data_IF_422314596388
#
_entry.id   IF_422314596388
#
_cell.length_a   1.000
_cell.length_b   1.000
_cell.length_c   1.000
_cell.angle_alpha   90.00
_cell.angle_beta   90.00
_cell.angle_gamma   90.00
#
_symmetry.space_group_name_H-M   'P 1'
#
loop_
_entity.id
_entity.type
_entity.pdbx_description
1 polymer ?
#
# COMPACT_ATOMS: atom_id res chain seq x y z
N UNK A 1 -17.26 0.54 0.20
CA UNK A 1 -16.73 -0.77 1.13
C UNK A 1 -16.43 -0.59 2.62
N UNK A 2 -14.80 0.18 2.28
CA UNK A 2 -14.50 0.05 3.63
C UNK A 2 -14.84 0.26 5.28
N UNK A 3 -16.25 1.87 4.97
CA UNK A 3 -16.91 2.06 5.41
C UNK A 3 -18.06 1.13 5.96
N UNK A 4 -18.64 0.28 4.76
CA UNK A 4 -19.46 -0.55 4.90
C UNK A 4 -19.29 -1.80 5.71
N UNK A 5 -17.77 -2.01 5.15
CA UNK A 5 -17.42 -3.22 5.89
C UNK A 5 -17.13 -3.26 7.18
N UNK A 6 -16.96 -1.92 7.85
CA UNK A 6 -16.67 -1.49 9.41
C UNK A 6 -18.00 -1.66 10.05
N UNK A 7 -18.78 -0.89 9.20
CA UNK A 7 -20.53 -0.86 9.58
C UNK A 7 -21.03 -2.41 9.97
N UNK A 8 -20.72 -2.97 9.13
CA UNK A 8 -21.16 -4.57 8.85
C UNK A 8 -20.47 -5.45 10.10
N UNK A 9 -19.10 -4.69 10.44
CA UNK A 9 -18.47 -5.39 11.33
C UNK A 9 -19.03 -4.47 13.10
N UNK A 10 -19.48 -3.40 12.89
CA UNK A 10 -19.74 -3.06 14.24
C UNK A 10 -21.38 -3.63 13.80
N UNK A 11 -21.98 -3.37 13.58
CA UNK A 11 -23.51 -3.43 13.52
C UNK A 11 -24.14 -5.29 13.34
N UNK A 12 -23.43 -5.94 12.82
CA UNK A 12 -23.41 -7.50 12.49
C UNK A 12 -24.91 -7.42 12.01
N UNK A 13 -25.17 -6.87 10.79
CA UNK A 13 -26.65 -6.70 10.10
C UNK A 13 -27.19 -8.43 9.53
N UNK A 14 -28.26 -8.75 9.99
CA UNK A 14 -28.39 -10.63 10.43
C UNK A 14 -28.21 -10.71 8.27
N UNK A 15 -28.27 -9.70 7.34
CA UNK A 15 -28.26 -9.59 6.05
C UNK A 15 -27.46 -9.65 5.34
N UNK A 16 -26.13 -9.54 6.14
CA UNK A 16 -24.74 -9.13 5.08
C UNK A 16 -23.78 -10.72 5.78
N UNK A 17 -23.68 -11.46 4.81
CA UNK A 17 -22.88 -13.00 5.48
C UNK A 17 -21.86 -13.11 4.44
N UNK A 18 -21.36 -12.15 3.75
CA UNK A 18 -20.44 -12.14 2.96
C UNK A 18 -19.53 -11.10 3.79
N UNK A 19 -19.57 -10.10 4.38
CA UNK A 19 -18.26 -9.43 5.11
C UNK A 19 -18.00 -9.37 6.67
N UNK A 20 -19.25 -10.79 7.05
CA UNK A 20 -19.04 -10.45 8.65
C UNK A 20 -17.43 -11.42 8.82
N UNK A 21 -17.11 -11.77 7.88
CA UNK A 21 -15.79 -13.06 8.36
C UNK A 21 -14.91 -11.94 8.78
N UNK A 22 -14.19 -12.56 9.58
CA UNK A 22 -12.84 -11.49 9.99
C UNK A 22 -11.68 -12.04 9.30
N UNK A 23 -11.57 -12.23 8.32
CA UNK A 23 -10.55 -12.09 7.28
C UNK A 23 -10.29 -10.37 6.73
N UNK A 24 -9.76 -9.83 8.19
CA UNK A 24 -9.25 -8.56 7.88
C UNK A 24 -8.15 -8.74 7.57
N UNK A 25 -7.56 -7.45 6.49
CA UNK A 25 -6.52 -7.06 6.46
C UNK A 25 -5.30 -7.42 7.39
N UNK A 26 -3.78 -7.84 7.13
CA UNK A 26 -3.52 -7.98 7.92
C UNK A 26 -2.14 -6.77 7.54
N UNK A 27 -1.30 -5.97 8.77
CA UNK A 27 0.26 -5.19 8.45
C UNK A 27 0.98 -5.76 9.32
N UNK A 28 1.99 -5.89 8.90
CA UNK A 28 3.86 -6.25 9.62
C UNK A 28 3.77 -4.75 10.02
N UNK A 29 3.99 -4.61 11.81
CA UNK A 29 4.71 -3.55 11.52
C UNK A 29 6.11 -3.97 12.62
N UNK A 30 7.03 -2.12 12.42
CA UNK A 30 7.84 -2.52 13.20
C UNK A 30 8.64 -1.24 13.75
N UNK A 31 8.79 -0.68 14.34
CA UNK A 31 9.16 0.46 14.64
C UNK A 31 10.51 0.62 15.00
N UNK A 32 11.76 1.07 13.57
CA UNK A 32 12.72 1.56 13.62
C UNK A 32 13.39 2.41 14.72
N UNK A 33 12.55 3.38 15.03
CA UNK A 33 13.09 4.11 16.08
C UNK A 33 13.45 3.94 17.18
N UNK A 34 12.77 2.42 18.22
CA UNK A 34 13.32 1.74 19.02
C UNK A 34 14.62 1.48 18.83
N UNK A 35 15.51 1.79 19.94
CA UNK A 35 16.97 0.87 19.71
C UNK A 35 16.95 -0.59 19.39
N UNK A 36 15.94 -1.10 19.97
CA UNK A 36 15.70 -2.68 19.98
C UNK A 36 14.13 -2.86 19.30
N UNK A 37 13.96 -2.79 17.73
CA UNK A 37 13.16 -2.47 17.08
C UNK A 37 11.98 -4.17 17.17
N UNK A 38 10.94 -4.34 17.55
CA UNK A 38 10.27 -5.07 17.16
C UNK A 38 9.01 -5.61 15.74
N UNK A 39 9.12 -6.81 15.42
CA UNK A 39 8.14 -7.36 14.04
C UNK A 39 7.26 -7.94 15.08
N UNK A 40 5.76 -7.25 14.93
CA UNK A 40 4.36 -7.12 15.09
C UNK A 40 3.37 -7.35 14.28
N UNK A 41 2.32 -7.88 14.30
CA UNK A 41 1.29 -8.07 13.25
C UNK A 41 0.26 -6.99 14.17
N UNK A 42 -0.41 -6.18 13.30
CA UNK A 42 -1.79 -5.35 13.29
C UNK A 42 -2.37 -5.64 12.40
N UNK A 43 -3.85 -5.14 12.62
CA UNK A 43 -5.21 -5.15 11.46
C UNK A 43 -5.26 -3.72 11.25
N UNK A 44 -4.75 -3.27 12.52
CA UNK A 44 -5.14 -1.01 12.39
C UNK A 44 -3.74 -0.67 12.46
N UNK A 45 -3.47 -0.75 11.96
CA UNK A 45 -2.12 0.26 11.63
C UNK A 45 -2.54 1.92 12.22
N UNK A 46 -1.57 1.99 13.15
CA UNK A 46 -2.11 3.47 13.61
C UNK A 46 -0.54 4.85 13.56
N UNK A 47 -1.02 5.87 13.20
CA UNK A 47 -0.07 7.41 13.16
C UNK A 47 0.77 7.22 14.53
N UNK A 48 1.46 6.31 14.65
CA UNK A 48 2.60 6.27 15.71
C UNK A 48 4.07 6.35 16.09
N UNK A 49 4.50 6.66 14.43
CA UNK A 49 5.74 6.86 13.95
C UNK A 49 6.53 5.36 13.33
N UNK A 50 5.66 4.36 13.85
CA UNK A 50 6.33 2.64 13.38
C UNK A 50 6.24 2.91 11.55
N UNK A 51 6.68 1.95 11.34
CA UNK A 51 6.42 1.41 9.68
C UNK A 51 5.62 0.23 9.64
N UNK A 52 4.34 0.39 8.65
CA UNK A 52 3.66 -0.79 8.82
C UNK A 52 4.26 -1.21 7.37
N UNK A 53 4.03 -2.08 6.92
CA UNK A 53 4.08 -2.95 5.78
C UNK A 53 2.53 -3.70 5.18
N UNK A 54 2.31 -3.70 4.23
CA UNK A 54 1.02 -4.65 3.79
C UNK A 54 0.16 -3.78 2.89
N UNK A 55 -1.06 -3.87 2.86
CA UNK A 55 -2.04 -4.94 3.65
C UNK A 55 -1.37 -6.39 3.26
N UNK A 56 -1.77 -7.64 4.21
CA UNK A 56 -1.86 -8.88 3.17
C UNK A 56 -3.15 -9.33 3.76
N UNK A 57 -3.63 -9.69 2.85
CA UNK A 57 -4.87 -10.44 3.11
C UNK A 57 -5.00 -11.95 3.94
N UNK A 58 -4.15 -12.70 3.78
CA UNK A 58 -4.12 -14.13 4.12
C UNK A 58 -2.63 -13.82 5.36
N UNK A 59 -3.77 -13.47 6.93
CA UNK A 59 -2.52 -13.17 7.80
C UNK A 59 -1.70 -14.55 8.40
N UNK A 60 -2.33 -15.85 8.30
CA UNK A 60 -2.01 -17.43 8.50
C UNK A 60 -0.51 -17.28 7.67
N UNK A 61 -0.81 -17.17 6.68
CA UNK A 61 0.50 -17.32 5.37
C UNK A 61 1.22 -16.44 5.18
N UNK A 62 1.50 -15.22 6.03
CA UNK A 62 1.93 -13.96 6.82
C UNK A 62 2.76 -14.43 7.47
N UNK A 63 2.10 -14.83 8.94
CA UNK A 63 2.77 -15.08 9.85
C UNK A 63 3.79 -16.94 9.66
N UNK A 64 3.28 -17.28 8.70
CA UNK A 64 4.00 -18.66 8.28
C UNK A 64 5.60 -18.31 7.72
N UNK A 65 5.49 -17.42 6.56
CA UNK A 65 6.43 -16.84 6.61
C UNK A 65 7.11 -16.05 7.23
N UNK A 66 6.75 -15.43 7.27
CA UNK A 66 7.86 -14.75 8.60
C UNK A 66 8.54 -15.32 9.50
N UNK A 67 7.84 -16.52 10.46
CA UNK A 67 8.40 -17.30 10.96
C UNK A 67 9.80 -18.20 9.98
N UNK A 68 9.78 -18.69 9.12
CA UNK A 68 10.80 -18.93 7.57
C UNK A 68 11.81 -17.67 7.92
N UNK A 69 11.62 -16.30 7.25
CA UNK A 69 12.77 -15.22 7.72
C UNK A 69 13.20 -15.38 8.63
N UNK A 70 12.58 -15.17 9.64
CA UNK A 70 13.06 -15.33 11.34
C UNK A 70 14.53 -15.92 11.71
N UNK A 71 14.33 -17.21 10.39
CA UNK A 71 15.99 -17.79 10.52
C UNK A 71 16.55 -17.35 9.59
N UNK A 72 16.26 -16.24 8.66
CA UNK A 72 17.68 -15.74 7.60
C UNK A 72 17.44 -14.31 8.12
N UNK A 73 16.74 -13.62 8.82
CA UNK A 73 16.94 -12.32 9.32
C UNK A 73 16.46 -12.04 10.77
N UNK A 74 17.08 -12.77 12.16
CA UNK A 74 16.71 -12.88 13.15
C UNK A 74 16.26 -11.64 13.99
N UNK A 75 14.97 -11.48 14.17
CA UNK A 75 14.20 -10.54 14.67
C UNK A 75 13.37 -10.68 16.19
N UNK A 76 13.40 -9.46 16.89
CA UNK A 76 12.61 -9.40 18.21
C UNK A 76 10.73 -9.08 17.90
N UNK A 77 10.31 -10.48 18.14
CA UNK A 77 8.51 -10.50 18.65
C UNK A 77 8.43 -9.74 19.52
N UNK A 78 8.76 -9.48 20.76
CA UNK A 78 8.56 -8.69 21.77
C UNK A 78 9.34 -7.86 22.45
N UNK A 79 9.49 -7.06 23.40
CA UNK A 79 10.83 -6.25 24.07
C UNK A 79 10.90 -7.21 25.12
N UNK A 80 12.55 -7.24 24.86
CA UNK A 80 13.13 -7.93 25.95
C UNK A 80 12.84 -7.95 27.42
N UNK A 81 12.72 -8.67 28.59
CA UNK A 81 12.44 -8.61 29.78
C UNK A 81 13.87 -9.14 30.47
N UNK A 82 13.83 -8.21 32.04
CA UNK A 82 15.15 -9.05 32.49
C UNK A 82 15.30 -10.81 33.02
N UNK A 83 16.19 -11.20 32.96
CA UNK A 83 16.05 -12.68 33.28
C UNK A 83 15.03 -13.77 32.35
N UNK A 84 14.70 -12.70 31.06
CA UNK A 84 14.60 -14.11 29.84
C UNK A 84 15.26 -14.72 29.66
N UNK A 85 14.57 -15.75 29.16
CA UNK A 85 15.51 -16.74 28.28
C UNK A 85 16.43 -16.97 27.23
N UNK A 86 17.72 -17.04 27.16
CA UNK A 86 18.36 -17.08 25.57
C UNK A 86 18.01 -17.89 24.50
N UNK A 87 16.66 -18.72 24.59
CA UNK A 87 16.98 -19.85 23.72
C UNK A 87 16.69 -19.09 22.76
N UNK A 88 15.92 -17.96 22.16
CA UNK A 88 15.88 -18.15 20.68
C UNK A 88 17.06 -17.13 20.29
N UNK A 89 17.66 -16.86 20.87
CA UNK A 89 19.16 -16.12 20.76
C UNK A 89 20.24 -17.61 20.36
N UNK A 90 19.90 -18.69 21.52
CA UNK A 90 20.59 -20.00 20.76
C UNK A 90 20.72 -20.41 19.64
N UNK A 91 19.07 -20.06 19.30
CA UNK A 91 18.30 -21.03 18.27
C UNK A 91 18.57 -19.86 17.15
N UNK A 92 19.13 -18.70 17.00
CA UNK A 92 19.52 -18.08 15.85
C UNK A 92 18.03 -17.76 15.41
N UNK A 93 17.37 -17.21 16.23
CA UNK A 93 16.16 -16.64 15.89
C UNK A 93 15.83 -15.41 16.19
N UNK A 94 16.49 -15.08 17.70
CA UNK A 94 16.78 -12.96 18.07
C UNK A 94 18.00 -12.79 17.66
N UNK A 95 18.53 -11.63 17.60
CA UNK A 95 19.95 -10.60 17.35
C UNK A 95 20.22 -11.20 18.88
N UNK A 96 21.85 -11.31 18.19
CA UNK A 96 22.42 -11.08 19.94
C UNK A 96 23.25 -10.17 20.29
N UNK A 97 22.96 -9.05 21.57
CA UNK A 97 23.22 -8.54 22.70
C UNK A 97 24.32 -8.41 21.74
N UNK A 98 24.93 -9.06 21.81
CA UNK A 98 26.69 -8.44 21.25
C UNK A 98 26.84 -7.92 20.19
N UNK A 99 25.97 -7.91 19.28
CA UNK A 99 26.05 -7.56 17.96
C UNK A 99 25.63 -6.21 17.63
N UNK A 100 25.60 -6.07 18.55
CA UNK A 100 25.06 -3.73 18.72
C UNK A 100 23.48 -3.83 18.16
N UNK A 101 22.78 -2.47 18.75
CA UNK A 101 21.75 -2.17 17.91
C UNK A 101 22.00 -1.91 16.28
N UNK A 102 23.15 -1.63 15.80
CA UNK A 102 23.23 -0.51 14.40
C UNK A 102 23.35 -2.28 13.29
N UNK A 103 23.63 -3.32 13.68
CA UNK A 103 23.66 -4.49 13.18
C UNK A 103 22.35 -4.80 13.00
N UNK A 104 21.61 -5.10 14.11
CA UNK A 104 20.23 -5.32 14.23
C UNK A 104 19.02 -4.45 13.13
N UNK A 105 19.57 -3.14 13.58
CA UNK A 105 19.05 -2.81 12.59
C UNK A 105 19.10 -2.78 11.02
N UNK A 106 20.51 -3.14 10.66
CA UNK A 106 20.65 -3.07 9.55
C UNK A 106 20.34 -4.73 8.98
N UNK A 107 20.04 -5.58 9.54
CA UNK A 107 19.17 -7.36 9.34
C UNK A 107 17.99 -6.54 9.06
N UNK A 108 17.35 -6.08 9.98
CA UNK A 108 15.70 -5.46 9.74
C UNK A 108 16.07 -4.69 8.47
N UNK A 109 16.58 -3.94 8.46
CA UNK A 109 16.55 -3.44 6.81
C UNK A 109 16.67 -4.19 5.83
N UNK A 110 17.15 -5.02 5.89
CA UNK A 110 17.23 -6.29 4.26
C UNK A 110 16.11 -7.07 4.52
N UNK A 111 15.16 -7.18 5.88
CA UNK A 111 13.83 -7.82 6.14
C UNK A 111 12.94 -7.25 5.45
N UNK A 112 13.12 -5.89 6.23
CA UNK A 112 12.04 -4.66 4.93
C UNK A 112 12.25 -5.01 4.04
N UNK A 113 13.54 -4.84 2.84
CA UNK A 113 13.73 -5.09 1.78
C UNK A 113 13.09 -6.30 1.26
N UNK A 114 13.37 -7.26 1.77
CA UNK A 114 12.76 -8.49 1.27
C UNK A 114 11.36 -8.58 1.08
N UNK A 115 10.21 -8.15 2.44
CA UNK A 115 8.95 -7.98 2.41
C UNK A 115 8.79 -6.71 1.31
N UNK A 116 9.14 -5.94 0.79
CA UNK A 116 9.04 -4.70 -0.39
C UNK A 116 9.22 -5.18 -1.62
N UNK A 117 9.95 -6.69 -1.47
CA UNK A 117 10.06 -7.71 -3.38
C UNK A 117 11.21 -7.81 -3.65
N UNK A 118 12.55 -6.87 -2.96
CA UNK A 118 13.59 -7.06 -3.36
C UNK A 118 14.95 -8.17 -3.08
N UNK A 119 14.19 -9.02 -3.47
CA UNK A 119 14.64 -10.63 -3.02
C UNK A 119 15.85 -10.73 -3.60
N UNK A 120 15.95 -10.97 -5.26
CA UNK A 120 17.38 -10.85 -5.90
C UNK A 120 18.16 -10.03 -5.69
N UNK A 121 17.84 -8.45 -5.09
CA UNK A 121 18.97 -7.75 -5.00
C UNK A 121 19.73 -8.53 -3.57
N UNK A 122 18.98 -8.30 -2.68
CA UNK A 122 19.63 -9.22 -1.17
C UNK A 122 20.33 -10.93 -1.29
N UNK A 123 19.58 -11.69 -2.20
CA UNK A 123 20.40 -12.86 -2.43
C UNK A 123 21.60 -12.52 -3.20
N UNK A 124 21.90 -11.82 -4.03
CA UNK A 124 22.94 -11.20 -4.64
C UNK A 124 23.92 -10.69 -3.42
N UNK A 125 23.44 -9.76 -2.79
CA UNK A 125 24.39 -9.25 -2.04
C UNK A 125 24.75 -9.90 -0.46
N UNK A 126 23.93 -10.89 -0.45
CA UNK A 126 24.70 -12.04 0.89
C UNK A 126 25.52 -13.30 0.02
N UNK A 127 25.35 -13.31 -1.50
CA UNK A 127 26.62 -14.20 -1.99
C UNK A 127 27.38 -13.81 -2.30
N UNK A 128 27.61 -12.36 -2.85
CA UNK A 128 28.70 -11.46 -2.77
C UNK A 128 29.54 -11.91 -0.95
N UNK A 129 28.84 -11.43 0.39
CA UNK A 129 29.48 -11.36 1.69
C UNK A 129 29.66 -12.61 1.85
N UNK A 130 29.65 -13.87 1.79
CA UNK A 130 29.66 -14.98 1.53
C UNK A 130 30.68 -15.34 1.01
N UNK A 131 31.18 -15.59 -0.60
CA UNK A 131 32.34 -15.25 -1.01
C UNK A 131 33.62 -14.22 -0.30
N UNK A 132 32.78 -13.32 0.14
CA UNK A 132 33.87 -11.94 0.72
C UNK A 132 34.70 -12.70 2.39
N UNK A 133 33.77 -13.31 2.56
CA UNK A 133 33.81 -14.28 4.19
C UNK A 133 35.09 -15.54 3.72
N UNK A 134 34.48 -15.90 2.58
CA UNK A 134 35.10 -16.90 2.08
C UNK A 134 36.68 -16.71 2.26
N UNK A 135 36.97 -15.96 1.12
CA UNK A 135 38.44 -15.23 0.85
C UNK A 135 39.13 -14.41 2.16
N UNK A 136 38.43 -14.03 2.90
CA UNK A 136 38.89 -13.74 4.62
C UNK A 136 39.24 -15.26 4.92
N UNK A 137 39.15 -16.49 5.01
CA UNK A 137 38.62 -17.17 5.39
C UNK A 137 38.28 -17.33 6.48
N UNK A 138 37.04 -16.61 7.20
CA UNK A 138 35.95 -16.88 7.74
C UNK A 138 34.83 -18.01 7.63
N UNK A 139 35.23 -19.01 7.81
CA UNK A 139 34.51 -20.08 7.39
C UNK A 139 33.33 -20.27 8.27
N UNK A 140 33.14 -19.70 9.64
CA UNK A 140 31.86 -19.74 9.77
C UNK A 140 31.00 -19.39 9.58
N UNK A 141 31.09 -17.81 9.07
CA UNK A 141 30.34 -16.10 8.46
C UNK A 141 29.96 -17.05 7.23
N UNK A 142 31.17 -17.50 6.43
CA UNK A 142 30.36 -17.66 4.98
C UNK A 142 29.51 -19.02 5.15
N UNK A 143 29.72 -20.36 6.16
CA UNK A 143 28.62 -21.30 6.26
C UNK A 143 27.42 -20.61 6.56
N UNK A 144 27.00 -19.66 7.44
CA UNK A 144 25.82 -19.00 8.14
C UNK A 144 25.43 -18.25 6.92
N UNK A 145 26.57 -17.46 6.18
CA UNK A 145 25.44 -16.44 4.90
C UNK A 145 25.19 -17.86 3.74
N UNK A 146 25.97 -18.90 3.61
CA UNK A 146 25.44 -20.39 2.63
C UNK A 146 23.94 -20.70 3.26
N UNK A 147 23.79 -20.46 4.33
CA UNK A 147 22.33 -21.86 5.02
C UNK A 147 21.42 -20.37 4.90
N UNK A 148 21.62 -19.54 4.82
CA UNK A 148 20.81 -18.17 4.56
C UNK A 148 20.36 -18.39 3.02
N UNK A 149 21.06 -18.25 2.59
CA UNK A 149 21.14 -18.48 0.79
C UNK A 149 20.11 -19.83 0.62
N UNK A 150 20.49 -20.78 1.08
CA UNK A 150 19.68 -21.68 0.77
C UNK A 150 18.32 -21.63 1.70
N UNK A 151 17.75 -21.30 2.81
CA UNK A 151 16.76 -20.99 3.17
C UNK A 151 15.74 -20.15 2.58
N UNK A 152 16.59 -19.14 1.96
CA UNK A 152 15.77 -18.42 0.61
C UNK A 152 15.50 -18.94 -0.34
N UNK A 153 16.61 -19.43 -0.68
CA UNK A 153 16.09 -20.73 -2.44
C UNK A 153 14.95 -21.69 -1.85
N UNK A 154 14.60 -22.36 -0.47
CA UNK A 154 13.82 -23.21 -0.05
C UNK A 154 12.63 -22.58 0.08
N UNK A 155 12.85 -21.31 0.47
CA UNK A 155 11.38 -20.66 0.72
C UNK A 155 10.66 -20.12 -0.86
N UNK A 156 11.58 -20.11 -1.76
CA UNK A 156 11.15 -19.84 -3.12
C UNK A 156 10.42 -21.29 -4.12
N UNK A 157 11.50 -22.33 -3.72
CA UNK A 157 10.62 -23.29 -3.97
C UNK A 157 9.25 -24.09 -3.09
N UNK A 158 9.22 -23.42 -1.91
CA UNK A 158 7.71 -24.13 -1.45
C UNK A 158 6.92 -23.08 -1.93
N UNK A 159 7.20 -21.95 -2.41
CA UNK A 159 6.20 -20.91 -3.05
C UNK A 159 6.14 -21.62 -4.20
N UNK A 160 6.29 -22.23 -4.99
CA UNK A 160 6.39 -22.61 -6.12
C UNK A 160 5.85 -23.66 -6.72
N UNK A 161 5.72 -25.02 -5.43
CA UNK A 161 5.04 -26.14 -5.22
C UNK A 161 3.84 -26.45 -4.65
N UNK A 162 3.07 -25.34 -3.93
CA UNK A 162 2.23 -25.68 -2.67
C UNK A 162 0.99 -24.80 -2.47
N UNK A 163 2.03 -23.88 -1.96
CA UNK A 163 1.12 -22.37 -1.67
C UNK A 163 0.64 -21.76 -2.24
N UNK A 164 -0.28 -21.39 -3.16
CA UNK A 164 -0.88 -20.39 -3.93
C UNK A 164 -0.70 -19.10 -2.58
N UNK A 165 -1.23 -19.15 -1.56
CA UNK A 165 -1.02 -18.80 -0.70
C UNK A 165 0.12 -17.72 -0.13
N UNK A 166 1.18 -18.22 -0.52
CA UNK A 166 2.67 -17.51 -0.12
C UNK A 166 2.70 -16.42 -1.61
N UNK A 167 1.92 -16.66 -2.04
CA UNK A 167 2.29 -15.55 -3.16
C UNK A 167 1.75 -14.24 -3.45
N UNK A 168 0.90 -14.00 -1.94
CA UNK A 168 1.09 -13.05 -1.84
C UNK A 168 2.09 -12.00 -0.93
N UNK A 169 3.03 -12.68 -0.95
CA UNK A 169 4.28 -12.06 -0.90
C UNK A 169 5.62 -12.23 -2.04
N UNK A 170 4.87 -12.87 -2.92
CA UNK A 170 5.52 -12.68 -4.50
C UNK A 170 4.63 -11.72 -5.43
N UNK A 171 4.84 -10.45 -5.07
CA UNK A 171 4.16 -9.50 -6.13
C UNK A 171 4.95 -9.86 -7.75
N UNK A 172 6.06 -10.60 -7.75
CA UNK A 172 6.63 -10.44 -9.46
C UNK A 172 6.09 -10.74 -10.43
N UNK A 173 5.03 -11.82 -10.23
CA UNK A 173 3.82 -12.72 -11.19
C UNK A 173 3.04 -11.78 -11.58
N UNK A 174 1.84 -10.75 -10.64
CA UNK A 174 1.38 -9.62 -10.65
C UNK A 174 1.77 -9.09 -11.44
N UNK A 175 2.99 -8.36 -11.28
CA UNK A 175 3.36 -7.02 -12.24
C UNK A 175 4.11 -7.85 -13.50
N UNK A 176 4.16 -9.35 -14.08
CA UNK A 176 4.50 -9.73 -14.86
C UNK A 176 3.33 -9.75 -16.06
N UNK A 177 2.10 -10.21 -15.34
CA UNK A 177 0.93 -10.76 -15.86
C UNK A 177 0.42 -9.35 -16.21
N UNK A 178 0.97 -8.45 -15.85
CA UNK A 178 0.11 -6.86 -15.96
C UNK A 178 0.96 -6.07 -17.17
N UNK A 179 2.07 -6.22 -16.86
CA UNK A 179 3.21 -6.08 -18.14
C UNK A 179 2.54 -6.56 -19.36
N UNK A 180 2.07 -8.01 -19.32
CA UNK A 180 1.71 -8.80 -20.55
C UNK A 180 0.53 -7.96 -20.85
N UNK A 181 -0.66 -7.87 -19.70
CA UNK A 181 -1.82 -7.53 -19.88
C UNK A 181 -1.82 -6.15 -20.95
N UNK A 182 -0.93 -5.14 -20.28
CA UNK A 182 -0.91 -3.88 -20.89
C UNK A 182 -0.11 -3.59 -21.71
N UNK A 183 0.42 -4.92 -22.77
CA UNK A 183 1.84 -4.57 -23.40
C UNK A 183 2.72 -3.85 -23.12
N UNK A 184 2.81 -3.95 -22.04
CA UNK A 184 4.62 -2.88 -21.85
C UNK A 184 5.67 -3.09 -21.35
N UNK A 185 6.84 -2.51 -21.88
CA UNK A 185 7.75 -3.00 -22.44
C UNK A 185 8.91 -3.60 -21.29
N UNK A 186 8.57 -3.11 -20.12
CA UNK A 186 9.31 -3.62 -19.04
C UNK A 186 8.04 -3.64 -17.79
N UNK A 187 8.29 -4.57 -16.92
CA UNK A 187 7.31 -4.63 -15.75
C UNK A 187 7.89 -3.27 -14.69
N UNK A 188 6.64 -2.45 -14.52
CA UNK A 188 6.19 -1.31 -14.10
C UNK A 188 6.40 -2.08 -12.75
N UNK A 189 7.80 -1.33 -12.15
CA UNK A 189 8.41 -1.55 -10.33
C UNK A 189 7.66 -0.55 -9.79
N UNK A 190 7.69 0.65 -10.06
CA UNK A 190 7.08 1.45 -9.30
C UNK A 190 5.75 2.11 -9.99
N UNK A 191 4.55 1.71 -9.33
CA UNK A 191 3.64 2.01 -9.54
C UNK A 191 2.74 3.21 -8.63
N UNK A 192 2.31 4.24 -8.96
CA UNK A 192 1.44 5.23 -8.20
C UNK A 192 -0.02 4.84 -8.24
N UNK A 193 -0.69 5.15 -6.96
CA UNK A 193 -2.13 5.39 -6.90
C UNK A 193 -2.84 6.49 -7.10
N UNK A 194 -3.47 6.63 -7.17
CA UNK A 194 -4.08 8.44 -6.89
C UNK A 194 -5.64 8.03 -6.98
N UNK A 195 -6.55 8.81 -5.66
CA UNK A 195 -7.56 8.93 -5.36
C UNK A 195 -7.64 10.47 -4.68
N UNK A 196 -9.25 10.88 -5.49
CA UNK A 196 -9.40 12.20 -4.55
C UNK A 196 -10.74 11.68 -3.73
N UNK A 197 -10.46 12.76 -2.67
CA UNK A 197 -11.09 12.30 -1.62
C UNK A 197 -11.64 13.93 -1.01
N UNK A 198 -13.25 13.67 -0.79
CA UNK A 198 -13.84 15.00 -0.67
C UNK A 198 -13.93 15.30 1.06
N UNK A 199 -13.35 16.05 1.51
CA UNK A 199 -13.65 16.23 2.73
C UNK A 199 -15.16 17.27 2.95
N UNK A 200 -15.96 16.53 3.98
CA UNK A 200 -17.51 16.92 4.78
C UNK A 200 -16.95 18.62 4.83
N UNK A 201 -17.44 19.50 3.90
CA UNK A 201 -17.59 21.31 4.14
C UNK A 201 -16.60 22.13 3.43
N UNK A 202 -15.47 21.50 2.44
CA UNK A 202 -15.26 22.64 1.26
C UNK A 202 -13.54 21.87 1.08
N UNK A 203 -13.16 20.98 1.74
CA UNK A 203 -11.63 21.07 1.35
C UNK A 203 -11.60 19.63 0.91
N UNK A 204 -10.44 19.70 -0.74
CA UNK A 204 -10.47 18.37 -1.49
C UNK A 204 -8.55 17.90 -1.13
N UNK A 205 -8.46 16.49 -1.01
CA UNK A 205 -7.44 16.40 -0.96
C UNK A 205 -7.42 14.65 -1.62
N UNK A 206 -5.94 15.00 -2.50
CA UNK A 206 -5.91 13.95 -2.99
C UNK A 206 -4.49 12.61 -2.31
N UNK A 207 -4.84 11.43 -2.35
CA UNK A 207 -3.75 10.85 -2.32
C UNK A 207 -3.24 10.00 -3.00
N UNK A 208 -1.79 9.99 -3.32
CA UNK A 208 -1.13 9.73 -3.91
C UNK A 208 -0.26 8.50 -3.03
N UNK A 209 -0.68 7.38 -2.74
CA UNK A 209 -0.02 6.47 -2.59
C UNK A 209 0.84 5.41 -3.98
N UNK A 210 1.97 4.74 -3.32
CA UNK A 210 2.97 4.48 -3.88
C UNK A 210 3.58 2.65 -4.11
N UNK A 211 3.35 1.84 -4.85
CA UNK A 211 3.69 0.39 -4.66
C UNK A 211 5.06 0.38 -5.49
N UNK A 212 6.12 -0.20 -4.79
CA UNK A 212 7.43 -0.66 -5.26
C UNK A 212 7.65 -2.60 -5.45
N UNK A 213 7.75 -3.10 -6.50
CA UNK A 213 7.81 -4.36 -6.56
C UNK A 213 6.52 -4.87 -5.80
N UNK A 214 5.36 -4.35 -6.44
CA UNK A 214 3.94 -4.67 -5.89
C UNK A 214 3.72 -4.73 -4.31
N UNK A 215 4.89 -4.08 -3.64
CA UNK A 215 4.44 -3.87 -2.15
C UNK A 215 4.26 -2.42 -1.75
N UNK A 216 3.31 -1.71 -0.69
CA UNK A 216 2.88 -1.20 -0.88
C UNK A 216 4.66 -0.35 0.14
N UNK A 217 4.55 1.26 0.13
CA UNK A 217 5.78 1.78 0.30
C UNK A 217 5.38 3.20 0.97
N UNK A 218 5.36 2.94 2.27
CA UNK A 218 4.17 3.88 2.38
C UNK A 218 5.58 5.40 2.68
N UNK A 219 6.97 5.12 2.94
CA UNK A 219 7.50 6.49 3.16
C UNK A 219 7.41 7.56 1.86
N UNK A 220 6.67 6.54 0.65
CA UNK A 220 7.25 7.50 -0.53
C UNK A 220 5.35 7.96 -0.84
N UNK A 221 4.49 7.69 0.39
CA UNK A 221 3.10 8.55 -0.03
C UNK A 221 3.49 10.02 -0.03
N UNK A 222 2.47 10.16 -0.58
CA UNK A 222 2.34 11.88 -0.60
C UNK A 222 0.60 12.35 -0.33
N UNK A 223 0.41 13.50 0.03
CA UNK A 223 -0.84 13.94 0.11
C UNK A 223 -0.65 15.34 -0.46
N UNK A 224 -1.67 15.82 -1.57
CA UNK A 224 -1.90 16.98 -2.76
C UNK A 224 -2.90 17.70 -1.66
N UNK A 225 -2.93 19.09 -1.55
CA UNK A 225 -4.54 20.01 -1.10
C UNK A 225 -4.79 20.46 -2.85
N UNK A 226 -5.89 20.52 -2.81
CA UNK A 226 -6.26 21.05 -4.58
C UNK A 226 -7.53 21.63 -3.82
N UNK A 227 -7.96 22.56 -5.31
CA UNK A 227 -8.75 24.05 -4.92
C UNK A 227 -10.20 23.09 -4.25
N UNK A 228 -10.73 23.69 -3.62
CA UNK A 228 -11.72 23.70 -3.36
C UNK A 228 -13.40 23.09 -3.95
N UNK A 229 -12.85 23.31 -5.07
CA UNK A 229 -14.47 23.09 -6.01
C UNK A 229 -14.65 21.60 -6.30
N UNK A 230 -15.88 21.39 -6.30
CA UNK A 230 -16.15 19.77 -6.42
C UNK A 230 -16.02 19.35 -8.04
N UNK A 231 -15.04 19.65 -8.29
CA UNK A 231 -14.45 18.94 -9.90
C UNK A 231 -12.95 18.47 -9.66
N UNK A 232 -13.25 17.12 -9.77
CA UNK A 232 -12.79 15.61 -9.39
C UNK A 232 -11.58 15.57 -10.55
N UNK A 233 -11.85 16.28 -11.80
CA UNK A 233 -11.17 15.85 -13.00
C UNK A 233 -10.65 17.42 -13.11
N UNK A 234 -10.69 18.18 -12.83
CA UNK A 234 -9.61 19.25 -12.57
C UNK A 234 -8.63 19.04 -11.07
N UNK A 235 -9.34 18.42 -9.97
CA UNK A 235 -8.00 18.18 -9.02
C UNK A 235 -7.23 17.49 -9.83
N UNK A 236 -7.54 16.24 -10.48
CA UNK A 236 -7.07 15.12 -10.99
C UNK A 236 -6.03 15.72 -11.69
N UNK A 237 -6.68 16.41 -12.53
CA UNK A 237 -5.30 17.16 -13.80
C UNK A 237 -4.51 17.88 -12.86
N UNK A 238 -4.41 18.61 -11.75
CA UNK A 238 -3.94 19.45 -10.80
C UNK A 238 -2.76 18.65 -10.31
N UNK A 239 -3.25 17.65 -9.66
CA UNK A 239 -2.40 16.24 -8.83
C UNK A 239 -1.40 16.12 -10.13
N UNK A 240 -1.43 15.41 -11.23
CA UNK A 240 -0.50 15.15 -11.75
C UNK A 240 0.31 16.13 -12.57
N UNK A 241 -0.49 17.02 -13.25
CA UNK A 241 0.59 18.14 -13.44
C UNK A 241 1.44 18.22 -11.99
N UNK A 242 1.14 18.63 -11.36
CA UNK A 242 2.18 19.23 -9.76
C UNK A 242 3.32 17.82 -9.46
N UNK A 243 2.77 16.65 -9.75
CA UNK A 243 3.86 15.07 -9.09
C UNK A 243 4.40 15.07 -10.67
N UNK A 244 4.02 15.54 -11.53
CA UNK A 244 5.01 15.35 -13.30
C UNK A 244 5.99 16.62 -13.19
N UNK A 245 5.84 17.26 -12.38
CA UNK A 245 6.89 18.58 -12.51
C UNK A 245 8.50 18.05 -12.57
N UNK A 246 9.64 18.61 -12.83
CA UNK A 246 11.02 18.12 -12.92
C UNK A 246 11.49 18.47 -11.51
N UNK A 247 11.35 19.17 -10.49
CA UNK A 247 11.42 18.94 -8.83
C UNK A 247 10.93 17.25 -8.68
N UNK A 248 9.74 17.29 -8.45
CA UNK A 248 9.22 15.59 -8.03
C UNK A 248 9.70 14.79 -8.47
N UNK A 249 9.80 14.99 -10.03
CA UNK A 249 10.24 13.79 -10.92
C UNK A 249 11.61 13.84 -10.03
N UNK A 250 12.75 14.27 -9.84
CA UNK A 250 14.25 14.23 -9.47
C UNK A 250 14.14 14.25 -8.12
N UNK A 251 13.41 14.42 -7.36
CA UNK A 251 12.78 14.04 -5.67
C UNK A 251 12.31 12.89 -4.87
N UNK A 252 11.52 12.29 -5.69
CA UNK A 252 10.26 11.26 -6.07
C UNK A 252 10.47 10.10 -6.59
N UNK A 253 11.46 10.36 -7.41
CA UNK A 253 11.75 9.32 -8.38
C UNK A 253 10.93 9.38 -9.51
N UNK A 254 10.77 8.46 -10.64
CA UNK A 254 9.98 8.22 -12.13
C UNK A 254 9.25 7.24 -11.59
N UNK A 255 7.66 7.63 -11.75
CA UNK A 255 6.66 6.19 -11.96
C UNK A 255 6.86 5.47 -13.18
N UNK A 256 6.77 4.13 -13.22
CA UNK A 256 6.64 2.98 -14.34
C UNK A 256 4.86 3.11 -14.84
N UNK A 257 4.12 2.89 -14.03
CA UNK A 257 2.55 3.34 -14.36
C UNK A 257 1.45 4.07 -13.00
N UNK A 258 0.99 4.76 -13.74
CA UNK A 258 -0.07 5.69 -12.34
C UNK A 258 -1.14 4.95 -12.93
N UNK A 259 -2.23 4.76 -11.99
CA UNK A 259 -3.13 4.12 -11.69
C UNK A 259 -4.00 5.13 -11.15
N UNK A 260 -5.15 5.53 -11.63
CA UNK A 260 -6.19 6.42 -11.18
C UNK A 260 -7.33 5.69 -10.53
N UNK A 261 -7.71 5.98 -9.46
CA UNK A 261 -9.06 5.60 -9.05
C UNK A 261 -10.36 6.72 -9.61
N UNK A 262 -10.53 5.93 -10.40
CA UNK A 262 -12.03 7.12 -10.90
C UNK A 262 -12.31 6.48 -12.68
N UNK A 263 -13.14 7.52 -13.44
CA UNK A 263 -13.46 6.86 -14.37
C UNK A 263 -13.06 7.78 -15.32
N UNK A 264 -13.82 7.76 -16.78
CA UNK A 264 -12.65 8.58 -18.41
C UNK A 264 -12.35 9.39 -17.82
N UNK A 265 -13.35 10.55 -17.32
CA UNK A 265 -13.18 11.86 -17.45
C UNK A 265 -12.12 12.11 -16.59
N UNK A 266 -11.12 11.89 -15.14
CA UNK A 266 -10.19 11.66 -14.28
C UNK A 266 -9.94 10.61 -15.27
N UNK A 267 -9.34 10.35 -15.96
CA UNK A 267 -8.42 9.50 -16.91
C UNK A 267 -8.07 10.77 -18.07
N UNK A 268 -8.85 11.13 -18.56
CA UNK A 268 -8.49 11.74 -19.59
C UNK A 268 -7.82 12.97 -19.22
N UNK A 269 -8.28 13.58 -17.63
CA UNK A 269 -7.83 14.43 -17.05
C UNK A 269 -6.02 14.51 -16.66
N UNK A 270 -6.43 13.14 -16.26
CA UNK A 270 -4.68 12.65 -15.82
C UNK A 270 -3.71 12.78 -17.22
N UNK A 271 -4.18 12.08 -18.21
CA UNK A 271 -3.03 11.60 -19.70
C UNK A 271 -3.20 13.46 -19.97
N UNK A 272 -4.11 14.81 -20.20
CA UNK A 272 -3.77 16.12 -20.25
C UNK A 272 -2.67 16.46 -19.64
N UNK A 273 -2.70 16.32 -18.51
CA UNK A 273 -1.72 16.88 -17.60
C UNK A 273 -0.26 15.70 -17.52
N UNK A 274 -0.11 14.99 -17.69
CA UNK A 274 0.71 14.15 -18.32
C UNK A 274 1.90 14.94 -19.59
N UNK A 275 0.66 14.96 -20.74
CA UNK A 275 0.88 15.46 -22.32
C UNK A 275 1.68 16.81 -22.22
N UNK A 276 1.04 17.71 -21.61
CA UNK A 276 1.75 19.13 -21.08
C UNK A 276 2.83 19.26 -20.78
N UNK A 277 3.19 17.80 -19.41
CA UNK A 277 4.36 17.78 -19.02
C UNK A 277 5.41 17.43 -20.21
N UNK A 278 5.07 16.91 -21.53
CA UNK A 278 6.55 15.99 -22.24
C UNK A 278 6.49 14.59 -22.11
N UNK A 279 6.40 14.44 -20.99
CA UNK A 279 6.70 12.88 -20.35
C UNK A 279 6.00 11.41 -21.10
N UNK A 280 6.45 10.55 -21.19
CA UNK A 280 6.16 9.29 -21.77
C UNK A 280 5.75 8.61 -20.44
N UNK A 281 4.52 8.14 -20.07
CA UNK A 281 4.42 7.20 -19.04
C UNK A 281 3.36 6.60 -19.12
N UNK A 282 3.02 5.65 -18.87
CA UNK A 282 1.55 4.80 -18.79
C UNK A 282 0.29 4.80 -18.03
N UNK A 283 -0.46 5.26 -18.00
CA UNK A 283 -1.73 5.59 -17.35
C UNK A 283 -2.95 5.12 -17.54
N UNK A 284 -3.46 4.35 -16.32
CA UNK A 284 -4.75 3.45 -16.55
C UNK A 284 -5.55 3.71 -15.22
N UNK A 285 -6.71 4.01 -15.37
CA UNK A 285 -7.83 3.93 -14.51
C UNK A 285 -8.33 2.93 -14.13
N UNK A 286 -9.43 2.73 -12.95
CA UNK A 286 -9.49 1.77 -12.55
C UNK A 286 -11.30 1.81 -11.99
N UNK A 287 -11.91 1.85 -12.33
CA UNK A 287 -13.82 2.32 -12.37
C UNK A 287 -14.30 1.54 -10.64
N UNK A 288 -14.76 1.96 -10.09
CA UNK A 288 -15.24 1.57 -8.81
C UNK A 288 -16.29 0.56 -8.62
N UNK A 289 -16.81 0.11 -9.73
CA UNK A 289 -18.39 -0.84 -9.41
C UNK A 289 -17.87 -2.30 -9.88
N UNK A 290 -16.95 -2.79 -10.39
CA UNK A 290 -16.74 -3.88 -10.90
C UNK A 290 -14.75 -3.69 -11.16
N UNK A 291 -14.30 -3.03 -10.66
CA UNK A 291 -12.85 -3.12 -10.94
C UNK A 291 -12.53 -3.24 -12.11
N UNK A 292 -12.86 -2.57 -13.12
CA UNK A 292 -13.32 -2.47 -14.35
C UNK A 292 -11.61 -1.80 -14.92
N UNK A 293 -10.76 -2.17 -15.26
CA UNK A 293 -9.71 -1.29 -16.47
C UNK A 293 -9.69 -0.50 -17.44
N UNK A 294 -9.90 0.81 -16.92
CA UNK A 294 -10.18 1.42 -18.51
C UNK A 294 -8.43 2.46 -18.93
N UNK A 295 -8.70 2.04 -20.04
CA UNK A 295 -7.27 2.45 -21.31
C UNK A 295 -7.87 3.29 -22.01
N UNK A 296 -7.14 4.36 -22.18
CA UNK A 296 -7.56 5.04 -23.18
C UNK A 296 -6.62 5.10 -24.64
N UNK A 297 -7.49 4.38 -25.83
CA UNK A 297 -6.94 4.02 -27.03
C UNK A 297 -5.53 5.07 -27.31
N UNK A 298 -5.39 6.08 -27.12
CA UNK A 298 -4.29 6.64 -27.89
C UNK A 298 -3.46 7.33 -26.90
N UNK A 299 -4.25 7.75 -25.76
CA UNK A 299 -3.66 8.74 -24.57
C UNK A 299 -3.21 7.71 -23.41
N UNK A 300 -3.19 6.37 -23.00
CA UNK A 300 -2.83 5.51 -21.94
C UNK A 300 -1.25 5.02 -22.27
N UNK A 301 -0.35 5.35 -23.62
CA UNK A 301 0.58 4.94 -23.88
C UNK A 301 0.90 3.31 -23.31
N UNK A 302 -0.27 2.50 -24.03
CA UNK A 302 -0.43 1.31 -23.87
C UNK A 302 -0.40 0.69 -25.52
N UNK A 303 0.38 -0.32 -25.36
CA UNK A 303 0.56 -1.30 -26.76
C UNK A 303 -0.81 -1.65 -26.80
N UNK A 304 -1.66 -1.32 -27.46
CA UNK A 304 -2.96 -1.57 -28.08
C UNK A 304 -3.14 -2.67 -28.55
N UNK A 305 -2.86 -2.60 -29.56
CA UNK A 305 -2.44 -4.24 -30.28
C UNK A 305 -2.35 -5.47 -29.19
N UNK A 306 -1.81 -5.40 -27.97
CA UNK A 306 -2.13 -6.55 -27.04
C UNK A 306 -3.59 -6.44 -26.71
N UNK A 307 -4.11 -5.74 -26.98
CA UNK A 307 -5.47 -5.67 -25.62
C UNK A 307 -6.75 -6.23 -27.32
N UNK A 308 -6.16 -5.55 -28.54
CA UNK A 308 -6.99 -6.29 -29.65
C UNK A 308 -6.50 -7.40 -29.41
N UNK A 309 -5.60 -8.27 -29.61
CA UNK A 309 -5.15 -9.74 -29.53
C UNK A 309 -6.09 -10.39 -28.52
N UNK A 310 -6.20 -9.64 -27.30
CA UNK A 310 -6.81 -10.72 -26.29
C UNK A 310 -8.40 -10.43 -26.30
N UNK A 311 -8.88 -8.67 -26.80
CA UNK A 311 -10.47 -9.51 -27.53
C UNK A 311 -10.76 -10.25 -28.57
N UNK A 312 -9.75 -10.68 -29.36
CA UNK A 312 -10.23 -11.43 -30.83
C UNK A 312 -10.19 -12.85 -29.65
N UNK A 313 -9.44 -13.20 -28.84
CA UNK A 313 -9.34 -14.13 -28.56
C UNK A 313 -10.09 -14.73 -27.14
N UNK A 314 -10.97 -15.47 -27.32
CA UNK A 314 -11.74 -15.90 -26.48
C UNK A 314 -11.04 -16.48 -24.94
N UNK A 315 -11.19 -15.45 -23.77
CA UNK A 315 -10.30 -15.88 -22.79
C UNK A 315 -11.53 -15.90 -22.06
N UNK A 316 -11.73 -16.95 -21.17
CA UNK A 316 -13.26 -17.44 -20.06
C UNK A 316 -12.80 -16.43 -18.74
N UNK A 317 -11.64 -15.37 -18.67
CA UNK A 317 -11.09 -15.09 -17.32
C UNK A 317 -11.24 -13.07 -17.81
N UNK A 318 -11.19 -12.85 -19.36
CA UNK A 318 -10.35 -11.38 -19.39
C UNK A 318 -12.10 -10.89 -20.64
N UNK A 319 -12.98 -9.94 -20.33
CA UNK A 319 -14.01 -9.83 -21.11
C UNK A 319 -13.53 -8.33 -21.20
N UNK A 320 -13.40 -7.92 -22.74
CA UNK A 320 -12.71 -6.27 -23.31
C UNK A 320 -14.31 -5.74 -23.98
N UNK A 321 -14.36 -4.55 -23.45
CA UNK A 321 -15.39 -3.67 -24.28
C UNK A 321 -14.91 -2.63 -24.87
N UNK A 322 -15.44 -2.35 -26.29
CA UNK A 322 -14.84 -0.59 -26.11
C UNK A 322 -16.00 0.01 -26.57
N UNK A 323 -15.26 1.26 -25.82
CA UNK A 323 -16.64 2.45 -25.69
C UNK A 323 -15.81 3.68 -25.92
N UNK A 324 -16.16 3.97 -27.40
CA UNK A 324 -15.37 5.24 -27.58
C UNK A 324 -14.00 5.25 -27.76
N UNK A 325 -13.31 6.07 -26.80
CA UNK A 325 -11.89 6.49 -26.97
C UNK A 325 -11.24 5.40 -26.00
N UNK A 326 -12.11 4.46 -25.24
CA UNK A 326 -11.50 3.59 -24.51
C UNK A 326 -11.71 2.49 -24.61
N UNK A 327 -10.84 1.41 -24.00
CA UNK A 327 -11.01 0.04 -23.98
C UNK A 327 -11.73 -0.07 -22.52
N UNK A 328 -12.71 -1.12 -22.12
CA UNK A 328 -12.82 -1.34 -20.45
C UNK A 328 -12.77 -2.36 -20.59
N UNK A 329 -11.91 -2.71 -20.18
CA UNK A 329 -11.52 -4.44 -19.57
C UNK A 329 -11.70 -5.06 -17.83
N UNK A 330 -12.49 -5.53 -18.22
CA UNK A 330 -13.12 -6.60 -17.39
C UNK A 330 -12.01 -8.30 -16.93
N UNK A 331 -11.61 -8.14 -15.61
CA UNK A 331 -11.17 -9.21 -15.07
C UNK A 331 -11.69 -10.29 -14.26
N UNK A 332 -13.17 -10.10 -14.86
CA UNK A 332 -13.82 -11.16 -13.58
C UNK A 332 -15.00 -11.42 -14.39
N UNK A 333 -15.28 -11.55 -15.65
CA UNK A 333 -16.55 -11.83 -16.89
C UNK A 333 -17.33 -12.95 -16.00
N UNK A 334 -17.50 -13.46 -14.88
CA UNK A 334 -18.08 -15.08 -14.98
C UNK A 334 -19.14 -14.15 -13.57
N UNK A 335 -19.12 -12.86 -13.27
CA UNK A 335 -20.18 -12.81 -12.11
C UNK A 335 -21.23 -11.34 -12.95
N UNK A 336 -21.46 -11.35 -14.12
CA UNK A 336 -21.87 -10.69 -15.43
C UNK A 336 -23.86 -11.13 -15.42
N UNK A 337 -23.51 -12.70 -14.98
CA UNK A 337 -25.17 -13.32 -15.13
C UNK A 337 -26.39 -12.89 -14.12
N UNK A 338 -26.04 -11.91 -13.48
CA UNK A 338 -27.48 -11.87 -12.92
C UNK A 338 -28.03 -10.85 -12.59
N UNK A 339 -28.44 -9.39 -13.91
CA UNK A 339 -28.91 -8.29 -14.15
C UNK A 339 -28.45 -7.07 -15.22
N UNK A 340 -29.23 -7.54 -16.32
CA UNK A 340 -29.49 -6.20 -17.44
C UNK A 340 -28.34 -6.03 -18.22
N UNK A 341 -28.55 -6.09 -19.46
CA UNK A 341 -28.48 -5.62 -20.33
C UNK A 341 -27.75 -6.68 -21.49
N UNK A 342 -29.14 -7.62 -21.68
CA UNK A 342 -28.87 -8.18 -23.07
C UNK A 342 -29.97 -7.68 -24.20
N UNK A 343 -29.20 -7.19 -24.81
CA UNK A 343 -29.87 -7.06 -26.64
C UNK A 343 -28.84 -7.28 -27.13
N UNK A 344 -28.43 -7.60 -28.33
CA UNK A 344 -27.92 -7.94 -29.53
C UNK A 344 -26.35 -8.09 -29.35
N UNK A 345 -26.05 -9.52 -29.39
CA UNK A 345 -25.40 -10.29 -29.86
C UNK A 345 -25.58 -11.99 -30.14
N UNK A 346 -26.47 -12.46 -31.12
CA UNK A 346 -26.68 -13.67 -31.89
C UNK A 346 -25.72 -13.49 -32.80
N UNK A 347 -24.73 -14.42 -32.82
CA UNK A 347 -23.19 -14.50 -34.45
C UNK A 347 -23.30 -16.00 -34.08
N UNK A 348 -23.41 -16.43 -34.80
CA UNK A 348 -23.32 -17.97 -34.76
C UNK A 348 -21.87 -18.48 -34.82
N UNK A 349 -21.89 -19.74 -33.80
CA UNK A 349 -20.58 -20.49 -33.71
C UNK A 349 -20.44 -21.39 -35.09
N UNK A 350 -19.56 -21.34 -35.27
CA UNK A 350 -18.83 -22.14 -36.16
C UNK A 350 -17.73 -23.05 -35.32
N UNK A 351 -17.79 -24.16 -35.14
CA UNK A 351 -16.64 -24.73 -34.62
C UNK A 351 -15.96 -25.42 -35.58
N UNK A 352 -14.79 -25.03 -35.52
CA UNK A 352 -13.81 -25.51 -36.08
C UNK A 352 -12.73 -25.86 -35.37
N UNK A 353 -12.46 -27.22 -35.44
CA UNK A 353 -11.75 -28.25 -34.58
C UNK A 353 -10.08 -28.59 -35.01
N UNK A 354 -9.27 -27.53 -35.30
CA UNK A 354 -8.03 -27.27 -35.82
C UNK A 354 -6.91 -26.16 -35.09
N UNK A 355 -7.09 -26.48 -33.45
CA UNK A 355 -5.74 -25.71 -33.07
C UNK A 355 -5.41 -25.72 -31.56
N UNK A 356 -5.75 -26.97 -30.99
CA UNK A 356 -5.92 -26.89 -29.42
C UNK A 356 -4.38 -26.97 -29.22
N UNK A 357 -3.62 -27.14 -29.56
CA UNK A 357 -2.28 -27.29 -29.17
C UNK A 357 -0.79 -26.65 -28.76
N UNK A 358 -1.13 -25.10 -29.18
CA UNK A 358 0.14 -24.20 -29.30
C UNK A 358 -0.12 -23.26 -28.07
N UNK A 359 -1.22 -23.28 -27.62
CA UNK A 359 -1.46 -21.78 -26.78
C UNK A 359 -1.35 -21.96 -25.14
N UNK A 360 -1.50 -23.11 -24.76
CA UNK A 360 -1.16 -23.53 -23.50
C UNK A 360 -0.42 -22.49 -22.82
N UNK A 361 1.05 -21.74 -23.11
CA UNK A 361 1.87 -21.48 -22.49
C UNK A 361 1.82 -20.09 -22.26
N UNK A 362 1.24 -19.06 -22.01
CA UNK A 362 1.18 -18.04 -21.81
C UNK A 362 -0.53 -17.74 -21.34
N UNK A 363 -0.82 -18.14 -20.13
CA UNK A 363 -2.02 -17.72 -19.25
C UNK A 363 -1.79 -16.54 -18.30
N UNK A 364 -2.54 -15.27 -18.68
CA UNK A 364 -2.45 -14.75 -17.37
C UNK A 364 -3.36 -14.59 -16.51
N UNK A 365 -2.32 -14.22 -15.39
CA UNK A 365 -3.40 -14.78 -13.88
C UNK A 365 -4.07 -13.31 -13.15
N UNK A 366 -5.70 -13.03 -14.10
CA UNK A 366 -6.19 -12.34 -13.73
C UNK A 366 -6.07 -12.22 -12.25
N UNK A 367 -6.44 -12.88 -11.45
CA UNK A 367 -6.96 -13.17 -9.76
C UNK A 367 -5.63 -12.13 -8.96
N UNK A 368 -4.44 -12.33 -9.53
CA UNK A 368 -3.44 -11.56 -8.96
C UNK A 368 -3.37 -10.37 -9.28
N UNK A 369 -3.36 -9.36 -10.60
CA UNK A 369 -3.47 -8.72 -10.88
C UNK A 369 -5.08 -7.83 -10.51
N UNK A 370 -6.13 -8.11 -10.08
CA UNK A 370 -6.95 -7.68 -9.72
C UNK A 370 -6.73 -7.37 -7.59
N UNK A 371 -5.98 -8.51 -7.44
CA UNK A 371 -5.83 -8.18 -5.78
C UNK A 371 -4.15 -7.24 -6.01
N UNK A 372 -3.92 -6.89 -6.75
CA UNK A 372 -2.55 -6.02 -6.82
C UNK A 372 -3.56 -4.52 -6.62
N UNK A 373 -4.55 -3.97 -7.82
CA UNK A 373 -5.23 -3.16 -7.59
C UNK A 373 -5.99 -2.51 -6.56
N UNK A 374 -6.75 -3.92 -6.26
CA UNK A 374 -7.77 -3.92 -4.95
C UNK A 374 -6.84 -3.12 -3.65
N UNK A 375 -5.28 -3.92 -3.34
CA UNK A 375 -4.53 -3.25 -2.58
C UNK A 375 -4.13 -1.62 -2.75
N UNK A 376 -4.09 -1.91 -3.84
CA UNK A 376 -3.57 -0.32 -4.63
C UNK A 376 -4.69 1.05 -3.63
N UNK A 377 -6.06 0.24 -4.74
CA UNK A 377 -7.20 1.52 -4.36
C UNK A 377 -7.54 1.22 -2.86
N UNK A 378 -7.44 -0.08 -2.02
CA UNK A 378 -7.96 0.25 -0.68
C UNK A 378 -6.79 1.23 0.13
N UNK A 379 -5.26 0.68 -0.21
CA UNK A 379 -4.35 1.76 1.07
C UNK A 379 -4.52 3.19 0.28
N UNK A 380 -5.16 3.67 -1.01
CA UNK A 380 -5.45 5.11 -1.79
C UNK A 380 -6.51 5.20 -0.58
N UNK A 381 -7.53 4.76 -0.72
CA UNK A 381 -8.67 5.12 0.43
C UNK A 381 -8.24 5.33 1.72
N UNK A 382 -7.71 4.47 2.49
CA UNK A 382 -7.50 4.08 3.96
C UNK A 382 -6.13 5.59 4.33
N UNK A 383 -5.41 5.70 3.05
CA UNK A 383 -4.34 7.01 3.21
C UNK A 383 -4.77 8.23 3.38
N UNK A 384 -5.96 8.37 2.57
CA UNK A 384 -6.78 9.72 2.90
C UNK A 384 -7.56 9.79 3.81
N UNK A 385 -8.58 8.62 4.32
CA UNK A 385 -9.43 8.54 5.60
C UNK A 385 -8.47 8.99 6.79
N UNK A 386 -7.35 8.44 6.65
CA UNK A 386 -6.31 8.24 7.92
C UNK A 386 -5.82 10.31 8.29
N UNK A 387 -5.70 11.29 6.95
CA UNK A 387 -5.88 12.48 7.17
C UNK A 387 -7.03 13.09 7.68
N UNK A 388 -8.56 12.69 6.74
CA UNK A 388 -9.09 13.23 7.22
C UNK A 388 -9.17 12.92 9.21
N UNK A 389 -9.09 12.27 9.61
CA UNK A 389 -9.19 11.82 11.26
C UNK A 389 -8.03 12.67 11.94
N UNK A 390 -7.04 12.62 11.32
CA UNK A 390 -5.86 13.17 11.97
C UNK A 390 -6.26 15.31 12.28
N UNK A 391 -6.29 15.72 11.11
CA UNK A 391 -7.47 17.05 10.69
C UNK A 391 -8.51 16.92 11.61
N UNK A 392 -9.79 16.49 11.79
CA UNK A 392 -10.27 16.47 12.57
C UNK A 392 -10.26 16.80 14.10
N UNK A 393 -9.76 16.23 14.42
CA UNK A 393 -8.52 15.97 16.05
C UNK A 393 -8.11 17.10 16.25
N UNK A 394 -7.44 17.40 15.12
CA UNK A 394 -6.58 18.97 15.21
C UNK A 394 -7.66 19.75 15.11
N UNK A 395 -8.68 19.91 14.30
CA UNK A 395 -9.56 21.32 14.63
C UNK A 395 -10.35 20.90 15.64
N UNK A 396 -10.86 19.79 15.82
CA UNK A 396 -11.76 19.79 17.43
C UNK A 396 -10.16 19.90 18.89
N UNK A 397 -9.31 19.73 18.92
CA UNK A 397 -8.40 20.56 19.48
C UNK A 397 -7.85 22.06 19.53
N UNK A 398 -8.07 22.63 18.26
CA UNK A 398 -8.49 23.80 17.90
C UNK A 398 -9.47 24.75 18.91
N UNK A 399 -10.66 23.95 18.97
CA UNK A 399 -12.34 24.57 19.15
C UNK A 399 -12.40 24.55 20.36
N UNK A 400 -11.68 23.79 21.22
CA UNK A 400 -11.76 23.66 22.74
C UNK A 400 -11.26 24.88 23.65
N UNK A 401 -9.94 24.99 22.96
CA UNK A 401 -9.17 26.37 23.75
C UNK A 401 -9.02 27.26 22.98
N UNK A 402 -9.84 27.33 21.98
CA UNK A 402 -9.45 28.93 20.98
C UNK A 402 -10.72 29.56 21.55
N UNK A 403 -11.91 28.88 22.16
CA UNK A 403 -13.09 29.08 22.57
C UNK A 403 -13.19 29.55 23.91
N UNK A 404 -12.29 29.65 24.70
CA UNK A 404 -12.05 30.59 25.80
C UNK A 404 -11.30 31.88 25.37
N UNK A 405 -11.86 33.10 26.10
CA UNK A 405 -11.45 34.35 25.66
C UNK A 405 -10.23 34.42 26.37
N UNK A 406 -9.52 35.18 25.31
CA UNK A 406 -7.92 35.76 25.55
C UNK A 406 -7.23 34.18 25.24
N UNK A 407 -7.36 32.94 25.04
CA UNK A 407 -6.25 31.96 24.36
C UNK A 407 -6.31 31.76 23.37
N UNK A 408 -5.55 32.50 22.24
CA UNK A 408 -5.03 32.71 20.77
C UNK A 408 -4.11 31.74 20.70
N UNK A 409 -3.90 31.70 19.25
CA UNK A 409 -2.91 30.54 18.85
C UNK A 409 -1.18 30.38 19.64
N UNK A 410 -0.79 31.58 20.08
CA UNK A 410 0.26 31.66 20.62
C UNK A 410 0.31 30.57 21.90
N UNK A 411 -0.64 31.55 23.14
CA UNK A 411 -0.91 30.94 24.28
C UNK A 411 -1.17 29.48 23.99
N UNK A 412 -2.43 28.79 23.22
CA UNK A 412 -2.34 27.36 22.82
C UNK A 412 -0.82 26.84 22.49
N UNK A 413 -0.05 26.99 21.50
CA UNK A 413 0.93 26.42 21.26
C UNK A 413 1.83 26.66 22.48
N UNK A 414 1.95 27.60 23.54
CA UNK A 414 2.90 27.42 24.96
C UNK A 414 2.44 26.68 25.79
N UNK A 415 1.24 26.27 25.89
CA UNK A 415 0.11 25.32 26.49
C UNK A 415 0.12 23.91 26.12
N UNK A 416 0.27 24.16 25.13
CA UNK A 416 0.47 22.22 24.03
C UNK A 416 2.41 22.00 24.44
N UNK A 417 3.03 22.69 23.90
CA UNK A 417 4.47 22.64 24.36
C UNK A 417 4.72 22.26 25.99
N UNK A 418 3.95 22.58 26.63
CA UNK A 418 4.11 22.10 28.31
C UNK A 418 3.46 21.27 28.61
N UNK A 419 2.28 21.15 28.39
CA UNK A 419 1.38 20.20 29.25
C UNK A 419 0.97 18.19 27.79
N UNK A 420 1.56 19.09 26.70
CA UNK A 420 1.58 18.23 25.86
C UNK A 420 0.21 17.72 25.19
N UNK A 421 -0.91 17.86 25.60
CA UNK A 421 -2.08 17.61 25.38
C UNK A 421 -3.01 18.60 26.08
N UNK A 422 -4.34 18.68 25.20
CA UNK A 422 -5.45 19.37 25.62
C UNK A 422 -5.98 18.70 26.87
N UNK A 423 -6.01 17.59 26.77
CA UNK A 423 -6.71 16.50 28.35
C UNK A 423 -5.75 17.06 29.42
N UNK A 424 -4.45 16.84 29.17
CA UNK A 424 -3.23 17.13 30.40
C UNK A 424 -3.48 18.90 30.58
N UNK A 425 -3.67 19.84 29.72
CA UNK A 425 -3.99 20.85 30.02
C UNK A 425 -5.07 21.24 31.14
N UNK A 426 -6.43 20.44 31.12
CA UNK A 426 -7.84 20.74 31.90
C UNK A 426 -7.30 19.54 33.04
N UNK A 427 -6.19 19.12 32.76
CA UNK A 427 -6.16 17.76 34.44
C UNK A 427 -5.10 18.53 35.07
N UNK A 428 -4.26 19.48 34.21
CA UNK A 428 -2.93 19.93 34.93
C UNK A 428 -3.23 20.92 36.47
N UNK A 429 -2.44 20.81 37.55
CA UNK A 429 -2.94 21.35 38.51
C UNK A 429 -3.28 23.01 37.87
N UNK A 430 -3.74 23.94 38.96
CA UNK A 430 -4.13 25.38 38.92
C UNK A 430 -3.41 26.23 38.64
N UNK A 431 -2.43 25.71 39.77
CA UNK A 431 -0.48 27.09 40.01
C UNK A 431 0.05 26.50 38.89
N UNK A 432 0.01 25.46 38.04
CA UNK A 432 0.65 25.33 37.20
C UNK A 432 -0.10 26.00 35.98
N UNK A 433 -1.16 26.38 35.65
CA UNK A 433 -1.67 26.83 34.83
C UNK A 433 -1.76 28.49 35.19
N UNK A 434 -1.95 29.03 36.38
CA UNK A 434 -2.02 30.40 36.33
C UNK A 434 -0.66 30.53 36.08
N UNK A 435 0.82 29.97 36.63
CA UNK A 435 2.13 30.53 36.32
C UNK A 435 2.06 30.66 34.84
N UNK A 436 1.36 30.14 33.50
CA UNK A 436 1.99 30.24 32.36
C UNK A 436 0.94 31.05 31.58
N UNK A 437 -0.55 30.87 31.96
CA UNK A 437 -1.21 31.84 31.42
C UNK A 437 -2.48 33.00 32.18
N UNK A 438 -1.85 33.40 33.22
CA UNK A 438 -2.39 33.77 34.10
C UNK A 438 -3.66 33.39 34.75
N UNK A 439 -4.08 33.86 36.42
CA UNK A 439 -5.59 33.60 37.06
C UNK A 439 -6.93 33.43 36.61
N UNK A 440 -6.59 34.70 35.23
CA UNK A 440 -8.22 34.34 34.44
C UNK A 440 -8.50 33.39 33.89
N UNK A 441 -7.37 33.64 33.05
CA UNK A 441 -7.26 32.29 31.91
C UNK A 441 -7.44 30.56 32.51
N UNK A 442 -6.72 30.50 33.54
CA UNK A 442 -6.48 29.15 34.08
C UNK A 442 -7.60 28.81 34.86
N UNK A 443 -8.33 29.70 35.46
CA UNK A 443 -9.97 29.56 36.01
C UNK A 443 -10.98 29.14 34.72
N UNK A 444 -10.81 30.05 33.56
CA UNK A 444 -11.59 29.37 32.60
C UNK A 444 -11.12 28.17 32.04
N UNK A 445 -10.00 27.75 31.83
CA UNK A 445 -9.48 26.29 31.30
C UNK A 445 -10.35 25.12 32.73
N UNK A 446 -9.92 25.61 33.61
CA UNK A 446 -10.83 24.68 34.58
C UNK A 446 -12.26 24.30 34.65
N UNK A 447 -13.35 25.58 34.16
CA UNK A 447 -14.40 25.33 33.84
C UNK A 447 -14.56 24.36 32.43
N UNK A 448 -13.62 23.88 31.87
CA UNK A 448 -14.04 23.14 31.04
C UNK A 448 -14.01 21.45 31.01
N UNK A 449 -12.89 21.71 32.58
CA UNK A 449 -13.20 19.95 32.92
C UNK A 449 -15.00 19.76 33.94
#
# INVERSE_FOLDING_TARGET
LFLESEMIKRYMPRYNVLLRDNKSQMYVRIDMKSDWPTVSFTRNPADDGADYFGPFYNGFALKKALRYLRRIFPYLTHQRRPGQSKLDEDLGLSPKISDGSDAYKASLRKLISYIKGNRKAIAVELERDMKTAAGLHDFERAASLRNKLRAMQELQRRVMFGDKEFLDISKDKALTDLAKLLGLKNIPVRIEGYDISHMSGRKVVASMVVFTNGASDREEYRKFKVGEKNDDTGNMYEVIFRRLGERNIKSWGRPDLLLIDGGKGQLSAAIKARDERGIKLPIISIAKREEEIIIHKTGSQIDVTRIEELQKSIHQDIAIYEDNDVYVVNLHPAQRNAGSHSKNLRGSAIDDGSSRDNFAKSSIATTDIVKLFQRIRDESHRFAVSYHTALKRQNQTKNQLEEIPGIGPKTRAKLLRKFGSVKKIIEADYTELQAEVGAKKANLIKRLS
#
